data_IF_759607696148
#
_entry.id   IF_759607696148
#
_cell.length_a   1.000
_cell.length_b   1.000
_cell.length_c   1.000
_cell.angle_alpha   90.00
_cell.angle_beta   90.00
_cell.angle_gamma   90.00
#
_symmetry.space_group_name_H-M   'P 1'
#
loop_
_entity.id
_entity.type
_entity.pdbx_description
1 polymer ?
#
# COMPACT_ATOMS: atom_id res chain seq x y z
N UNK A 1 -9.31 8.51 -5.12
CA UNK A 1 -8.03 8.89 -5.63
C UNK A 1 -7.06 9.71 -4.39
N UNK A 2 -7.68 10.61 -4.07
CA UNK A 2 -6.69 11.57 -2.81
C UNK A 2 -6.44 10.73 -1.45
N UNK A 3 -6.99 9.66 -1.23
CA UNK A 3 -6.50 9.02 -0.07
C UNK A 3 -5.95 7.89 -0.14
N UNK A 4 -5.66 7.25 -1.29
CA UNK A 4 -4.39 6.27 -1.89
C UNK A 4 -2.97 7.62 -1.74
N UNK A 5 -2.99 8.59 -2.98
CA UNK A 5 -1.38 9.47 -2.92
C UNK A 5 -1.65 9.98 -1.61
N UNK A 6 -2.15 10.03 -0.52
CA UNK A 6 -1.61 10.24 0.97
C UNK A 6 -1.20 9.79 1.60
N UNK A 7 -1.58 8.19 1.36
CA UNK A 7 -0.73 7.03 2.11
C UNK A 7 0.41 6.69 1.43
N UNK A 8 0.77 6.87 -0.15
CA UNK A 8 1.95 6.65 -0.79
C UNK A 8 2.77 7.72 -0.70
N UNK A 9 2.04 9.12 -0.49
CA UNK A 9 3.18 10.04 0.36
C UNK A 9 3.43 9.82 1.44
N UNK A 10 2.97 9.27 2.59
CA UNK A 10 3.25 9.43 3.74
C UNK A 10 4.92 8.32 4.01
N UNK A 11 4.88 6.85 2.95
CA UNK A 11 6.05 6.25 2.78
C UNK A 11 7.16 6.72 2.31
N UNK A 12 6.94 7.51 1.30
CA UNK A 12 7.96 8.61 0.40
C UNK A 12 8.44 9.17 1.17
N UNK A 13 7.70 10.11 1.85
CA UNK A 13 8.08 11.32 2.49
C UNK A 13 9.51 11.76 2.89
N UNK A 14 9.98 10.87 3.35
CA UNK A 14 11.46 10.83 4.21
C UNK A 14 12.26 10.81 2.61
N UNK A 15 12.56 10.10 1.76
CA UNK A 15 13.10 10.49 0.36
C UNK A 15 12.54 11.78 -0.22
N UNK A 16 11.39 11.91 -0.10
CA UNK A 16 11.64 13.38 -1.04
C UNK A 16 12.03 14.28 -0.48
N UNK A 17 12.08 14.11 0.69
CA UNK A 17 12.58 15.44 1.67
C UNK A 17 13.81 15.41 1.23
N UNK A 18 14.44 14.44 1.30
CA UNK A 18 16.18 14.31 1.38
C UNK A 18 16.23 14.36 -0.15
N UNK A 19 15.88 14.21 -1.42
CA UNK A 19 16.15 14.74 -2.80
C UNK A 19 15.75 15.76 -3.04
N UNK A 20 14.98 16.75 -2.56
CA UNK A 20 14.57 17.91 -2.70
C UNK A 20 15.72 19.22 -1.73
N UNK A 21 15.89 18.44 -0.36
CA UNK A 21 16.65 19.37 0.13
C UNK A 21 18.23 19.28 -0.46
N UNK A 22 18.64 18.09 -0.80
CA UNK A 22 19.89 18.29 -1.83
C UNK A 22 19.68 19.09 -2.88
N UNK A 23 18.65 19.08 -4.17
CA UNK A 23 18.72 19.62 -4.96
C UNK A 23 18.69 21.14 -4.94
N UNK A 24 17.81 21.61 -4.03
CA UNK A 24 18.19 23.19 -3.19
C UNK A 24 19.32 23.52 -2.65
N UNK A 25 19.99 22.78 -1.78
CA UNK A 25 21.65 22.63 -1.47
C UNK A 25 22.27 22.99 -2.39
N UNK A 26 22.20 21.96 -3.54
CA UNK A 26 23.00 22.10 -4.91
C UNK A 26 23.16 23.01 -5.53
N UNK A 27 22.00 23.45 -6.01
CA UNK A 27 21.85 24.95 -6.45
C UNK A 27 21.65 26.38 -5.76
N UNK A 28 22.06 26.46 -4.34
CA UNK A 28 22.10 27.23 -3.58
C UNK A 28 23.71 27.70 -3.02
N UNK A 29 24.13 26.28 -2.54
CA UNK A 29 25.29 26.08 -2.25
C UNK A 29 26.49 26.48 -2.66
N UNK A 30 26.14 26.42 -3.79
CA UNK A 30 27.83 26.57 -5.13
C UNK A 30 27.79 28.38 -5.19
N UNK A 31 27.13 28.97 -3.99
CA UNK A 31 27.03 30.67 -4.56
C UNK A 31 27.25 31.05 -3.38
N UNK A 32 27.14 30.35 -1.68
CA UNK A 32 27.95 30.74 -0.40
C UNK A 32 28.70 31.91 -0.36
N UNK A 33 29.70 31.40 -1.13
CA UNK A 33 31.21 32.50 -0.76
C UNK A 33 30.50 34.81 -1.04
N UNK A 34 29.97 34.45 -0.49
CA UNK A 34 29.38 36.23 -0.20
C UNK A 34 28.05 36.15 -0.87
N UNK A 35 27.07 35.19 -0.49
CA UNK A 35 25.72 35.61 -0.68
C UNK A 35 25.10 36.42 -0.13
N UNK A 36 24.72 37.52 -1.14
CA UNK A 36 23.54 38.63 -0.71
C UNK A 36 22.50 38.51 -0.97
N UNK A 37 21.44 38.71 -0.18
CA UNK A 37 19.76 37.88 -0.35
C UNK A 37 19.22 38.48 -2.01
N UNK A 38 19.97 39.33 -2.89
CA UNK A 38 20.06 39.68 -4.32
C UNK A 38 20.59 38.22 -5.11
N UNK A 39 21.89 38.02 -4.55
CA UNK A 39 21.61 36.77 -5.64
C UNK A 39 21.35 35.36 -5.32
N UNK A 40 20.58 34.99 -4.28
CA UNK A 40 19.83 33.94 -4.14
C UNK A 40 18.45 34.23 -4.84
N UNK A 41 17.89 35.50 -4.79
CA UNK A 41 16.22 35.93 -5.22
C UNK A 41 16.58 35.53 -7.03
N UNK A 42 17.61 36.17 -7.15
CA UNK A 42 18.19 35.83 -8.91
C UNK A 42 18.16 34.52 -9.74
N UNK A 43 18.80 33.83 -8.47
CA UNK A 43 18.75 32.26 -8.90
C UNK A 43 17.65 30.95 -8.79
N UNK A 44 16.40 31.56 -8.45
CA UNK A 44 15.26 31.06 -8.21
C UNK A 44 14.94 30.62 -9.27
N UNK A 45 14.85 31.79 -10.17
CA UNK A 45 14.66 30.82 -12.22
C UNK A 45 15.52 29.53 -12.15
N UNK A 46 16.92 29.24 -11.74
CA UNK A 46 17.59 28.50 -12.17
C UNK A 46 17.13 27.01 -11.16
N UNK A 47 16.66 26.97 -9.98
CA UNK A 47 15.76 26.54 -9.61
C UNK A 47 14.64 26.21 -10.09
N UNK A 48 14.21 26.90 -10.66
CA UNK A 48 12.93 26.22 -11.17
C UNK A 48 13.22 25.13 -12.28
N UNK A 49 14.54 25.60 -13.39
CA UNK A 49 14.95 24.70 -14.25
C UNK A 49 15.35 23.38 -13.81
N UNK A 50 15.75 23.65 -12.29
CA UNK A 50 15.82 21.85 -11.88
C UNK A 50 15.13 21.45 -11.24
N UNK A 51 13.83 22.02 -11.17
CA UNK A 51 12.67 21.63 -10.76
C UNK A 51 11.22 21.57 -11.44
N UNK A 52 11.28 21.43 -12.97
CA UNK A 52 10.24 20.82 -13.69
C UNK A 52 8.94 21.36 -13.52
N UNK A 53 8.81 20.26 -12.43
CA UNK A 53 7.78 19.45 -12.00
C UNK A 53 7.09 20.73 -10.71
N UNK A 54 7.69 21.38 -9.88
CA UNK A 54 7.29 22.26 -9.16
C UNK A 54 6.36 23.54 -9.82
N UNK A 55 4.84 23.12 -9.00
CA UNK A 55 3.75 23.81 -9.10
C UNK A 55 4.10 25.82 -8.96
N UNK A 56 4.82 25.68 -7.98
CA UNK A 56 5.68 27.29 -7.80
C UNK A 56 6.83 27.37 -6.91
N UNK A 57 7.68 28.56 -6.89
CA UNK A 57 8.79 28.32 -6.47
C UNK A 57 8.97 30.11 -6.14
N UNK A 58 8.88 30.25 -4.82
CA UNK A 58 9.15 32.00 -4.28
C UNK A 58 10.08 32.00 -3.19
N UNK A 59 10.34 33.08 -2.78
CA UNK A 59 11.10 33.42 -1.29
C UNK A 59 10.57 34.37 -0.13
N UNK A 60 10.64 34.12 0.90
CA UNK A 60 10.04 34.55 2.03
C UNK A 60 11.40 35.48 2.98
N UNK A 61 11.08 36.12 3.24
CA UNK A 61 12.06 37.29 4.16
C UNK A 61 11.81 36.01 6.09
N UNK A 62 12.53 36.63 6.94
CA UNK A 62 12.60 36.14 7.91
C UNK A 62 11.65 36.39 8.83
N UNK A 63 10.50 37.45 8.53
CA UNK A 63 9.43 37.87 8.93
C UNK A 63 8.17 36.68 8.30
N UNK A 64 8.04 36.32 7.34
CA UNK A 64 7.49 35.29 6.78
C UNK A 64 6.56 36.30 5.64
N UNK A 65 7.42 37.41 5.12
CA UNK A 65 7.06 38.42 3.85
C UNK A 65 7.30 37.87 2.92
N UNK A 66 6.47 37.22 1.97
CA UNK A 66 6.67 37.05 0.01
C UNK A 66 7.67 37.98 -0.70
N UNK A 67 9.34 37.51 -0.73
CA UNK A 67 10.17 38.90 -1.34
C UNK A 67 9.94 38.91 -2.86
N UNK A 68 9.75 37.70 -3.32
CA UNK A 68 9.60 37.54 -5.27
C UNK A 68 8.10 37.05 -5.62
N UNK A 69 7.77 37.27 -6.78
CA UNK A 69 6.50 36.74 -7.34
C UNK A 69 6.71 35.77 -7.31
N UNK A 70 5.78 34.69 -7.24
CA UNK A 70 5.77 33.59 -7.91
C UNK A 70 6.34 32.43 -8.94
N UNK A 71 7.28 32.08 -9.16
CA UNK A 71 7.60 31.33 -10.27
C UNK A 71 6.91 30.43 -10.29
N UNK A 72 5.88 29.68 -11.41
CA UNK A 72 5.10 28.61 -12.02
C UNK A 72 5.11 28.95 -13.69
N UNK A 73 5.19 27.69 -14.18
CA UNK A 73 4.75 27.14 -15.40
C UNK A 73 3.12 27.44 -15.79
N UNK A 74 2.36 27.45 -14.70
CA UNK A 74 1.05 27.82 -14.49
C UNK A 74 0.68 29.69 -14.41
N UNK A 75 -0.02 29.98 -16.06
CA UNK A 75 -0.16 31.41 -15.75
C UNK A 75 -0.64 32.20 -14.72
N UNK A 76 -1.74 31.28 -13.92
CA UNK A 76 -2.63 31.35 -12.91
C UNK A 76 -1.92 31.81 -11.42
N UNK A 77 -0.82 30.94 -11.27
CA UNK A 77 0.11 31.49 -10.35
C UNK A 77 1.33 32.47 -10.44
N UNK A 78 1.78 32.36 -11.56
CA UNK A 78 2.45 33.03 -11.53
C UNK A 78 2.78 34.69 -11.99
N UNK A 79 3.67 34.95 -11.09
CA UNK A 79 3.87 36.70 -10.87
C UNK A 79 2.84 37.36 -10.02
N UNK A 80 2.76 36.40 -9.19
CA UNK A 80 1.79 37.09 -8.07
C UNK A 80 2.23 36.50 -6.93
N UNK A 81 1.86 37.16 -5.91
CA UNK A 81 2.31 37.10 -4.05
C UNK A 81 3.03 38.02 -3.52
N UNK A 82 4.07 38.52 -4.62
CA UNK A 82 4.55 39.39 -3.80
C UNK A 82 4.51 39.84 -2.72
N UNK A 83 4.88 40.25 -1.76
CA UNK A 83 4.42 41.50 -0.52
C UNK A 83 3.32 40.65 0.18
N UNK A 84 2.87 39.09 0.30
CA UNK A 84 1.88 38.95 0.88
C UNK A 84 2.49 38.20 1.94
N UNK A 85 1.29 38.34 3.75
CA UNK A 85 2.29 37.68 4.84
C UNK A 85 1.97 36.00 4.57
N UNK A 86 2.79 35.38 4.67
CA UNK A 86 3.30 34.13 4.68
C UNK A 86 3.60 33.47 6.24
N UNK A 87 3.54 33.90 7.08
CA UNK A 87 4.39 34.29 8.72
C UNK A 87 3.10 33.33 9.90
N UNK A 88 1.79 32.89 8.51
CA UNK A 88 0.76 32.25 9.44
C UNK A 88 0.55 30.67 9.49
N UNK A 89 1.59 30.13 8.04
CA UNK A 89 1.83 28.80 7.53
C UNK A 89 3.15 27.88 8.32
N UNK A 90 2.51 26.62 8.22
CA UNK A 90 2.83 25.62 8.96
C UNK A 90 4.35 25.13 8.38
N UNK A 91 5.04 25.68 7.58
CA UNK A 91 5.77 25.64 7.04
C UNK A 91 6.70 26.34 7.25
N UNK A 92 7.09 27.77 7.22
CA UNK A 92 7.55 28.93 7.51
C UNK A 92 8.05 29.06 9.59
N UNK A 93 7.10 28.39 10.47
CA UNK A 93 7.63 28.24 11.86
C UNK A 93 8.41 26.93 12.15
N UNK A 94 7.93 25.49 10.92
CA UNK A 94 8.56 24.63 11.12
C UNK A 94 10.22 24.63 10.75
N UNK A 95 10.22 25.44 9.71
CA UNK A 95 11.94 25.54 9.01
C UNK A 95 12.53 26.52 9.88
N UNK A 96 11.99 27.53 10.62
CA UNK A 96 12.94 28.16 11.85
C UNK A 96 13.26 27.44 12.72
N UNK A 97 11.98 27.08 13.59
CA UNK A 97 12.19 26.31 14.68
C UNK A 97 13.28 25.00 14.36
N UNK A 98 12.97 24.45 13.29
CA UNK A 98 14.06 23.19 12.75
C UNK A 98 15.39 23.34 12.42
N UNK A 99 15.91 24.45 11.71
CA UNK A 99 16.86 25.16 11.50
C UNK A 99 17.51 24.35 10.28
N UNK A 100 16.73 23.45 9.54
CA UNK A 100 17.09 22.64 8.23
C UNK A 100 15.97 23.25 7.57
N UNK A 101 16.10 22.26 6.40
CA UNK A 101 15.06 21.84 4.95
C UNK A 101 14.04 20.94 5.62
N UNK A 102 12.55 21.61 5.11
CA UNK A 102 11.80 20.43 5.77
C UNK A 102 10.67 19.96 4.75
N UNK A 103 9.52 18.93 4.84
CA UNK A 103 8.55 18.70 3.99
C UNK A 103 7.39 18.76 4.54
N UNK A 104 6.64 19.20 4.06
CA UNK A 104 5.04 19.35 4.84
C UNK A 104 4.22 18.46 4.69
N UNK A 105 3.09 17.84 5.42
CA UNK A 105 2.22 17.35 5.02
C UNK A 105 1.16 17.55 3.98
N UNK A 106 0.58 17.03 3.17
CA UNK A 106 -0.11 17.81 2.55
C UNK A 106 -1.32 18.44 2.26
N UNK A 107 -1.20 19.91 1.73
CA UNK A 107 -2.45 20.33 2.28
C UNK A 107 -3.46 21.29 0.80
N UNK A 108 -4.30 21.68 0.79
CA UNK A 108 -4.52 22.23 -0.06
C UNK A 108 -4.19 23.81 -0.86
N UNK A 109 -3.88 24.11 -2.26
CA UNK A 109 -3.44 25.17 -2.23
C UNK A 109 -4.23 26.36 -2.43
N UNK A 110 -4.24 27.08 -1.98
CA UNK A 110 -4.94 28.41 -1.92
C UNK A 110 -5.46 29.11 -3.55
N UNK A 111 -4.69 29.00 -4.35
CA UNK A 111 -5.31 29.64 -5.58
C UNK A 111 -5.25 28.41 -6.59
N UNK A 112 -4.94 26.91 -6.76
CA UNK A 112 -5.01 26.05 -7.55
C UNK A 112 -5.92 25.08 -7.06
N UNK A 113 -6.79 24.99 -5.45
CA UNK A 113 -7.03 24.49 -5.15
C UNK A 113 -7.05 22.95 -5.05
N UNK A 114 -5.76 22.25 -5.70
CA UNK A 114 -5.29 20.94 -5.77
C UNK A 114 -4.16 20.67 -4.29
N UNK A 115 -4.47 19.51 -4.46
CA UNK A 115 -3.83 19.37 -3.04
C UNK A 115 -1.83 19.58 -3.14
N UNK A 116 -1.34 20.03 -2.32
CA UNK A 116 0.17 20.21 -2.72
C UNK A 116 0.69 20.15 -1.02
N UNK A 117 2.34 19.99 -1.56
CA UNK A 117 3.50 19.79 -0.36
C UNK A 117 4.39 20.85 -0.60
N UNK A 118 4.74 21.22 0.47
CA UNK A 118 5.83 22.85 0.47
C UNK A 118 6.83 22.19 0.91
N UNK A 119 8.00 21.92 0.12
CA UNK A 119 9.67 21.92 0.08
C UNK A 119 9.67 23.25 0.72
N UNK A 120 10.62 23.15 1.91
CA UNK A 120 11.38 24.98 2.02
C UNK A 120 12.75 24.86 2.96
N UNK A 121 13.53 25.58 2.35
CA UNK A 121 14.70 25.64 2.51
C UNK A 121 15.43 26.92 3.01
N UNK A 122 15.79 26.92 4.09
CA UNK A 122 16.21 28.25 5.01
C UNK A 122 17.53 28.31 4.31
N UNK A 123 18.32 30.00 4.04
CA UNK A 123 19.47 30.81 3.68
C UNK A 123 19.93 31.18 5.30
N UNK A 124 21.28 30.97 5.44
CA UNK A 124 21.83 31.91 6.32
C UNK A 124 23.05 32.22 6.16
N UNK A 125 23.37 33.33 6.36
CA UNK A 125 24.46 34.12 6.07
C UNK A 125 25.64 33.52 6.78
N UNK A 126 26.86 34.03 6.87
CA UNK A 126 28.13 33.28 7.34
C UNK A 126 28.30 33.55 8.90
N UNK A 127 26.86 34.75 9.14
CA UNK A 127 27.38 34.78 10.73
C UNK A 127 25.89 34.05 11.67
N UNK A 128 25.19 33.45 10.37
CA UNK A 128 24.08 32.88 11.04
C UNK A 128 22.60 33.38 10.99
N UNK A 129 23.00 34.14 10.48
CA UNK A 129 21.44 35.13 10.49
C UNK A 129 20.63 34.66 9.08
N UNK A 130 19.21 34.26 9.35
CA UNK A 130 18.49 34.30 8.44
C UNK A 130 18.02 35.07 7.35
N UNK A 131 18.84 35.02 6.27
CA UNK A 131 18.42 35.78 4.65
C UNK A 131 17.19 35.66 4.47
N UNK A 132 16.63 34.43 3.58
CA UNK A 132 15.37 34.25 3.51
C UNK A 132 15.31 32.62 3.26
N UNK A 133 13.83 32.22 3.64
CA UNK A 133 13.38 30.86 3.02
C UNK A 133 12.97 30.69 1.90
N UNK A 134 13.59 29.77 1.01
CA UNK A 134 13.17 29.47 -0.52
C UNK A 134 11.85 28.23 0.07
N UNK A 135 11.05 28.78 -0.78
CA UNK A 135 9.48 27.65 -0.41
C UNK A 135 9.09 27.06 -2.22
N UNK A 136 9.40 25.18 -2.40
CA UNK A 136 8.52 25.20 -2.97
C UNK A 136 7.54 24.44 -3.20
N UNK A 137 6.61 24.69 -4.08
CA UNK A 137 5.23 24.15 -4.14
C UNK A 137 5.18 22.76 -4.89
N UNK A 138 4.66 21.71 -4.90
CA UNK A 138 4.71 20.37 -5.49
C UNK A 138 3.50 19.89 -5.48
N UNK A 139 2.50 19.78 -6.46
CA UNK A 139 1.66 18.69 -6.13
C UNK A 139 1.25 17.50 -6.16
N UNK A 140 1.00 16.79 -5.17
CA UNK A 140 0.72 15.49 -4.66
C UNK A 140 1.06 14.82 -5.85
N UNK A 141 0.61 14.98 -6.79
CA UNK A 141 0.57 13.88 -7.82
C UNK A 141 2.20 14.18 -8.44
N UNK A 142 2.52 15.16 -8.61
CA UNK A 142 4.37 15.15 -8.91
C UNK A 142 4.83 14.83 -8.43
N UNK A 143 4.25 15.02 -6.54
CA UNK A 143 6.20 14.49 -5.93
C UNK A 143 5.96 13.01 -5.90
N UNK A 144 4.73 12.39 -5.76
CA UNK A 144 5.22 10.65 -6.04
C UNK A 144 5.74 10.36 -7.31
N UNK A 145 5.28 11.36 -8.45
CA UNK A 145 5.67 11.15 -9.78
C UNK A 145 7.88 11.15 -9.74
N UNK A 146 8.21 12.03 -8.95
CA UNK A 146 9.28 12.61 -8.81
C UNK A 146 10.34 11.50 -7.95
N UNK A 147 9.76 11.08 -7.01
CA UNK A 147 10.35 9.71 -6.26
C UNK A 147 10.15 8.52 -6.42
N UNK A 148 8.84 8.02 -7.34
CA UNK A 148 8.54 6.73 -7.56
C UNK A 148 7.73 6.74 -9.00
N UNK A 149 8.53 7.19 -9.79
CA UNK A 149 8.39 7.32 -11.44
C UNK A 149 7.41 5.74 -11.56
N UNK A 150 7.42 4.94 -11.04
CA UNK A 150 6.93 3.51 -11.03
C UNK A 150 5.31 2.97 -10.43
N UNK A 151 4.86 4.37 -9.78
CA UNK A 151 4.18 4.14 -8.78
C UNK A 151 2.98 4.92 -9.65
N UNK A 152 2.86 6.18 -10.39
CA UNK A 152 1.78 6.48 -10.36
C UNK A 152 1.53 6.18 -11.83
N UNK A 153 2.18 4.87 -13.43
CA UNK A 153 1.62 4.89 -14.35
C UNK A 153 2.44 3.51 -14.32
N UNK A 154 2.04 3.27 -13.32
CA UNK A 154 2.58 1.47 -13.44
C UNK A 154 1.74 0.53 -14.55
N UNK A 155 1.51 0.38 -15.73
CA UNK A 155 1.49 -0.63 -16.38
C UNK A 155 1.57 -1.68 -15.97
N UNK A 156 2.20 -2.40 -15.11
CA UNK A 156 2.89 -3.32 -14.40
C UNK A 156 1.88 -3.70 -13.67
N UNK A 157 1.37 -2.96 -12.66
CA UNK A 157 0.09 -2.80 -11.56
C UNK A 157 -1.39 -3.43 -12.16
N UNK A 158 -1.28 -2.61 -13.23
CA UNK A 158 -2.27 -3.39 -13.97
C UNK A 158 -2.33 -4.52 -15.04
N UNK A 159 -1.20 -4.68 -15.10
CA UNK A 159 -1.17 -5.81 -15.96
C UNK A 159 -1.65 -7.43 -14.77
N UNK A 160 -0.65 -7.06 -13.91
CA UNK A 160 -0.50 -8.02 -12.42
C UNK A 160 -2.31 -8.00 -12.29
N UNK A 161 -2.75 -7.08 -12.23
CA UNK A 161 -4.26 -7.21 -11.66
C UNK A 161 -5.11 -8.08 -12.83
N UNK A 162 -5.01 -7.87 -13.84
CA UNK A 162 -5.27 -8.59 -15.17
C UNK A 162 -5.25 -10.27 -14.96
N UNK A 163 -3.74 -10.49 -15.09
CA UNK A 163 -3.53 -11.64 -14.68
C UNK A 163 -4.45 -12.51 -13.63
N UNK A 164 -4.07 -11.56 -12.48
CA UNK A 164 -4.92 -12.71 -11.37
C UNK A 164 -6.18 -12.70 -11.35
N UNK A 165 -6.53 -11.52 -12.46
CA UNK A 165 -8.60 -11.72 -12.29
C UNK A 165 -8.80 -12.88 -13.33
N UNK A 166 -7.74 -13.04 -14.20
CA UNK A 166 -7.74 -14.13 -15.56
C UNK A 166 -8.07 -15.42 -14.29
N UNK A 167 -6.93 -15.86 -13.38
CA UNK A 167 -6.66 -17.07 -12.64
C UNK A 167 -8.18 -16.97 -12.07
N UNK A 168 -7.97 -16.23 -11.27
CA UNK A 168 -9.34 -16.10 -10.13
C UNK A 168 -10.79 -16.62 -10.76
N UNK A 169 -11.10 -15.91 -12.28
CA UNK A 169 -12.11 -16.47 -13.18
C UNK A 169 -11.89 -17.95 -13.19
N UNK A 170 -10.52 -18.52 -13.61
CA UNK A 170 -10.55 -20.18 -14.23
C UNK A 170 -10.43 -20.71 -12.84
N UNK A 171 -10.20 -20.49 -12.02
CA UNK A 171 -10.26 -21.52 -10.76
C UNK A 171 -11.63 -21.25 -10.04
N UNK A 172 -12.05 -20.18 -10.18
CA UNK A 172 -13.69 -20.53 -10.32
C UNK A 172 -14.78 -21.05 -10.75
N UNK A 173 -14.43 -21.24 -12.03
CA UNK A 173 -14.68 -22.56 -13.34
C UNK A 173 -14.57 -23.73 -13.14
N UNK A 174 -13.44 -24.51 -12.12
CA UNK A 174 -12.90 -25.66 -11.72
C UNK A 174 -13.73 -25.48 -10.57
N UNK A 175 -14.00 -24.93 -9.83
CA UNK A 175 -14.70 -24.97 -8.23
C UNK A 175 -16.02 -25.16 -8.92
N UNK A 176 -16.85 -24.98 -9.73
CA UNK A 176 -17.53 -25.05 -10.11
C UNK A 176 -18.26 -26.23 -10.17
N UNK A 177 -17.39 -26.38 -10.95
CA UNK A 177 -17.48 -27.88 -12.54
C UNK A 177 -17.22 -29.12 -10.95
N UNK A 178 -16.41 -28.72 -9.78
CA UNK A 178 -16.29 -29.77 -8.81
C UNK A 178 -17.31 -30.17 -7.67
N UNK A 179 -18.03 -28.79 -7.97
CA UNK A 179 -19.44 -28.57 -7.01
C UNK A 179 -20.60 -29.17 -7.91
N UNK A 180 -20.59 -28.94 -9.38
CA UNK A 180 -21.84 -29.53 -9.96
C UNK A 180 -21.64 -31.13 -9.79
N UNK A 181 -19.93 -31.83 -10.38
CA UNK A 181 -20.02 -33.42 -10.34
C UNK A 181 -20.52 -33.86 -9.21
N UNK A 182 -20.12 -32.91 -8.01
CA UNK A 182 -20.05 -33.32 -6.49
C UNK A 182 -21.89 -33.55 -6.43
N UNK A 183 -22.52 -32.87 -6.75
CA UNK A 183 -24.34 -32.86 -6.57
C UNK A 183 -24.87 -33.85 -7.37
N UNK A 184 -23.92 -34.32 -8.73
CA UNK A 184 -24.52 -35.01 -9.63
C UNK A 184 -24.14 -36.48 -9.01
N UNK A 185 -22.92 -36.62 -8.67
CA UNK A 185 -22.65 -38.31 -7.60
C UNK A 185 -23.53 -38.55 -6.59
N UNK A 186 -24.12 -37.08 -5.97
CA UNK A 186 -24.73 -37.41 -4.98
C UNK A 186 -26.10 -37.53 -5.43
N UNK A 187 -27.08 -37.11 -6.39
CA UNK A 187 -28.29 -36.94 -6.53
C UNK A 187 -28.30 -38.55 -7.35
N UNK A 188 -27.39 -39.25 -8.45
CA UNK A 188 -27.48 -39.95 -9.40
C UNK A 188 -27.98 -41.10 -8.14
N UNK A 189 -27.38 -41.07 -6.89
CA UNK A 189 -27.67 -42.15 -6.00
C UNK A 189 -28.81 -42.11 -5.11
N UNK A 190 -29.44 -40.63 -4.55
CA UNK A 190 -30.60 -41.03 -3.99
C UNK A 190 -31.97 -41.26 -4.74
N UNK A 191 -32.35 -41.73 -6.20
CA UNK A 191 -33.06 -42.44 -6.53
C UNK A 191 -33.65 -43.71 -5.89
N UNK A 192 -32.54 -44.39 -5.79
CA UNK A 192 -32.47 -45.56 -5.36
C UNK A 192 -32.28 -46.03 -4.24
N UNK A 193 -33.07 -46.13 -3.24
CA UNK A 193 -32.62 -46.23 -2.09
C UNK A 193 -32.21 -47.36 -1.19
N UNK A 194 -32.09 -48.51 -2.22
CA UNK A 194 -32.07 -49.89 -1.61
C UNK A 194 -30.32 -50.49 -2.14
N UNK A 195 -29.11 -49.36 -2.83
CA UNK A 195 -28.23 -49.84 -2.78
C UNK A 195 -27.37 -49.11 -2.39
N UNK A 196 -27.28 -48.44 -1.17
CA UNK A 196 -26.13 -47.18 -0.82
C UNK A 196 -24.76 -47.45 -0.78
N UNK A 197 -24.00 -47.34 -2.21
CA UNK A 197 -22.39 -47.79 -2.22
C UNK A 197 -22.01 -46.16 -1.17
N UNK A 198 -21.33 -46.77 -0.10
CA UNK A 198 -20.56 -45.58 0.55
C UNK A 198 -19.49 -45.25 0.28
N UNK A 199 -18.96 -45.40 -0.45
CA UNK A 199 -17.78 -44.70 -1.41
C UNK A 199 -18.45 -43.90 -2.14
N UNK A 200 -19.25 -43.92 -3.23
CA UNK A 200 -19.82 -42.75 -3.91
C UNK A 200 -20.36 -41.81 -2.54
N UNK A 201 -20.76 -41.82 -2.02
CA UNK A 201 -20.86 -40.80 -0.76
C UNK A 201 -19.86 -39.99 -0.19
N UNK A 202 -18.89 -40.69 -0.41
CA UNK A 202 -17.38 -40.13 0.62
C UNK A 202 -17.12 -39.47 -1.17
N UNK A 203 -17.29 -39.95 -2.28
CA UNK A 203 -16.62 -39.18 -3.49
C UNK A 203 -17.34 -37.81 -3.42
N UNK A 204 -18.64 -37.96 -3.39
CA UNK A 204 -19.38 -36.77 -3.47
C UNK A 204 -19.11 -35.71 -2.15
N UNK A 205 -18.85 -36.44 -1.24
CA UNK A 205 -18.37 -34.97 -0.56
C UNK A 205 -16.93 -34.51 -0.50
N UNK A 206 -16.38 -35.54 -0.80
CA UNK A 206 -15.05 -35.21 -1.17
C UNK A 206 -14.62 -33.73 -2.16
N UNK A 207 -15.66 -33.96 -3.53
CA UNK A 207 -15.67 -33.08 -4.46
C UNK A 207 -16.16 -32.00 -3.97
N UNK A 208 -17.46 -32.06 -2.91
CA UNK A 208 -18.06 -30.59 -2.32
C UNK A 208 -17.24 -29.83 -1.92
N UNK A 209 -16.53 -30.41 -0.88
CA UNK A 209 -15.23 -29.65 0.18
C UNK A 209 -13.88 -28.96 -0.55
N UNK A 210 -13.68 -29.79 -1.73
CA UNK A 210 -12.83 -29.36 -2.53
C UNK A 210 -13.02 -28.15 -3.34
N UNK A 211 -14.53 -27.95 -3.59
CA UNK A 211 -15.04 -27.16 -4.54
C UNK A 211 -14.80 -25.56 -3.31
N UNK A 212 -15.53 -25.68 -2.52
CA UNK A 212 -15.72 -24.94 -1.31
C UNK A 212 -14.25 -24.32 -0.94
N UNK A 213 -13.18 -25.10 -0.61
CA UNK A 213 -12.29 -24.72 -0.45
C UNK A 213 -11.46 -23.76 -1.56
N UNK A 214 -11.74 -24.18 -3.02
CA UNK A 214 -11.21 -23.78 -3.91
C UNK A 214 -12.06 -22.12 -4.01
N UNK A 215 -13.19 -22.24 -3.90
CA UNK A 215 -13.71 -20.54 -3.80
C UNK A 215 -13.50 -19.91 -2.59
N UNK A 216 -12.96 -20.20 -1.71
CA UNK A 216 -12.60 -19.58 -0.42
C UNK A 216 -10.99 -19.13 -0.79
N UNK A 217 -10.56 -19.91 -1.41
CA UNK A 217 -9.16 -19.35 -2.18
C UNK A 217 -9.19 -18.01 -3.17
N UNK A 218 -10.11 -18.32 -4.38
CA UNK A 218 -10.44 -17.55 -5.27
C UNK A 218 -10.99 -16.43 -4.87
N UNK A 219 -11.68 -15.83 -3.67
CA UNK A 219 -12.49 -14.82 -2.76
C UNK A 219 -11.00 -14.17 -2.54
N UNK A 220 -10.02 -14.89 -1.73
CA UNK A 220 -9.05 -14.11 -1.34
C UNK A 220 -7.96 -13.52 -2.16
N UNK A 221 -7.76 -14.11 -3.53
CA UNK A 221 -6.90 -13.40 -4.16
C UNK A 221 -7.37 -12.38 -4.94
N UNK A 222 -8.55 -12.95 -5.24
CA UNK A 222 -9.30 -11.57 -5.82
C UNK A 222 -9.49 -10.21 -5.31
N UNK A 223 -9.93 -9.92 -3.68
CA UNK A 223 -10.24 -9.04 -2.89
C UNK A 223 -8.45 -8.81 -3.00
N UNK A 224 -7.75 -9.78 -2.70
CA UNK A 224 -6.12 -9.12 -2.27
C UNK A 224 -5.75 -8.53 -3.64
N UNK A 225 -5.26 -8.97 -4.70
CA UNK A 225 -4.78 -8.84 -6.01
C UNK A 225 -5.57 -7.72 -7.01
N UNK A 226 -6.89 -8.01 -7.09
CA UNK A 226 -7.68 -7.62 -8.08
C UNK A 226 -8.14 -6.48 -7.76
N UNK A 227 -9.33 -6.48 -6.48
CA UNK A 227 -10.09 -5.06 -5.63
C UNK A 227 -8.90 -4.10 -5.26
N UNK A 228 -7.46 -4.91 -4.62
CA UNK A 228 -7.17 -3.90 -4.07
C UNK A 228 -7.43 -3.32 -2.59
N UNK A 229 -8.43 -4.26 -1.92
CA UNK A 229 -8.88 -3.78 -0.70
C UNK A 229 -8.36 -4.46 0.46
N UNK A 230 -6.88 -3.75 0.30
CA UNK A 230 -5.97 -3.12 1.73
C UNK A 230 -7.02 -2.72 2.88
N UNK A 231 -7.70 -2.98 3.81
CA UNK A 231 -8.15 -2.57 4.87
C UNK A 231 -7.11 -2.15 5.40
N UNK A 232 -7.82 -0.42 6.32
CA UNK A 232 -6.88 0.52 6.24
C UNK A 232 -6.42 0.37 7.45
N UNK A 233 -5.50 -0.69 8.02
CA UNK A 233 -4.72 -0.86 9.50
C UNK A 233 -3.62 -1.55 9.50
N UNK A 234 -2.67 -0.65 9.09
CA UNK A 234 -1.03 -1.08 9.28
C UNK A 234 -1.08 -2.78 9.56
N UNK A 235 -0.56 -3.32 8.91
CA UNK A 235 1.08 -4.58 8.43
C UNK A 235 -0.21 -5.68 9.06
N UNK A 236 -1.06 -5.76 9.47
CA UNK A 236 -1.61 -7.07 10.19
C UNK A 236 -2.78 -7.35 9.28
N UNK A 237 -3.41 -6.67 8.21
CA UNK A 237 -4.86 -7.17 7.17
C UNK A 237 -4.12 -8.00 6.72
N UNK A 238 -2.80 -8.02 5.91
CA UNK A 238 -2.31 -8.84 5.42
C UNK A 238 -1.96 -10.51 5.55
N UNK A 239 -1.63 -10.40 7.17
CA UNK A 239 -1.67 -11.73 7.50
C UNK A 239 -3.00 -12.08 8.08
N UNK A 240 -4.00 -11.10 7.82
CA UNK A 240 -5.40 -11.71 8.66
C UNK A 240 -6.09 -12.87 7.10
N UNK A 241 -6.18 -11.92 5.94
CA UNK A 241 -6.13 -12.63 4.77
C UNK A 241 -5.41 -14.03 4.40
N UNK A 242 -4.18 -14.26 4.56
CA UNK A 242 -3.72 -15.43 4.58
C UNK A 242 -4.05 -16.20 6.10
N UNK A 243 -4.02 -16.07 6.95
CA UNK A 243 -4.43 -16.71 8.11
C UNK A 243 -6.21 -17.31 7.67
N UNK A 244 -7.55 -16.29 7.33
CA UNK A 244 -8.01 -16.84 6.73
C UNK A 244 -8.50 -18.22 5.88
N UNK A 245 -7.12 -17.76 4.43
CA UNK A 245 -6.98 -18.95 3.60
C UNK A 245 -6.68 -20.10 4.31
N UNK A 246 -5.78 -20.14 4.74
CA UNK A 246 -4.99 -21.27 5.60
C UNK A 246 -5.93 -22.06 6.98
N UNK A 247 -6.90 -21.21 7.12
CA UNK A 247 -8.27 -21.81 8.51
C UNK A 247 -8.52 -22.71 7.29
N UNK A 248 -9.42 -21.89 6.49
CA UNK A 248 -9.88 -22.84 5.40
C UNK A 248 -9.72 -24.27 4.69
N UNK A 249 -8.31 -24.09 4.49
CA UNK A 249 -7.68 -25.32 3.82
C UNK A 249 -7.61 -26.44 5.40
N UNK A 250 -6.98 -25.76 6.83
CA UNK A 250 -7.46 -26.22 7.26
C UNK A 250 -8.83 -27.32 8.30
N UNK A 251 -9.93 -26.46 7.81
CA UNK A 251 -11.05 -27.22 8.14
C UNK A 251 -11.64 -28.11 6.83
N UNK A 252 -11.16 -27.53 5.81
CA UNK A 252 -11.66 -28.75 4.52
C UNK A 252 -10.80 -30.05 4.92
N UNK A 253 -9.34 -30.15 5.13
CA UNK A 253 -8.65 -31.42 5.97
C UNK A 253 -9.36 -31.89 7.00
N UNK A 254 -9.52 -31.44 7.98
CA UNK A 254 -9.96 -32.12 8.92
C UNK A 254 -11.22 -32.78 8.81
N UNK A 255 -12.29 -32.00 8.12
CA UNK A 255 -13.80 -32.88 7.44
C UNK A 255 -13.11 -34.33 6.80
N UNK A 256 -12.20 -33.89 6.15
CA UNK A 256 -11.44 -35.45 5.04
C UNK A 256 -11.05 -35.81 5.87
N UNK A 257 -10.31 -35.79 6.88
CA UNK A 257 -9.65 -36.83 7.88
C UNK A 257 -10.64 -37.46 8.59
N UNK A 258 -12.02 -36.85 9.11
CA UNK A 258 -12.51 -37.71 9.76
C UNK A 258 -13.48 -38.68 8.71
N UNK A 259 -14.32 -38.17 8.10
CA UNK A 259 -14.66 -39.14 6.99
C UNK A 259 -13.79 -40.45 6.70
N UNK A 260 -12.59 -39.93 6.30
CA UNK A 260 -11.52 -41.11 6.26
C UNK A 260 -11.66 -42.20 7.59
N UNK A 261 -11.50 -41.90 8.75
CA UNK A 261 -11.71 -42.53 9.93
C UNK A 261 -13.15 -43.16 9.80
N UNK A 262 -14.12 -42.90 9.72
CA UNK A 262 -15.50 -43.36 9.74
C UNK A 262 -15.10 -44.70 8.27
N UNK A 263 -14.19 -44.05 7.20
CA UNK A 263 -14.44 -45.20 5.69
C UNK A 263 -13.84 -46.28 6.09
N UNK A 264 -12.64 -45.98 6.90
CA UNK A 264 -11.53 -46.67 7.33
C UNK A 264 -12.14 -48.05 8.30
N UNK A 265 -12.32 -47.30 9.53
CA UNK A 265 -13.44 -48.19 10.42
C UNK A 265 -14.76 -49.42 10.23
N UNK A 266 -15.06 -48.73 8.81
CA UNK A 266 -16.54 -49.52 8.68
C UNK A 266 -15.80 -50.53 7.15
N UNK A 267 -14.93 -50.25 6.40
CA UNK A 267 -14.40 -51.05 5.06
C UNK A 267 -13.09 -51.88 5.60
N UNK A 268 -12.39 -51.34 5.94
CA UNK A 268 -10.97 -51.93 6.16
C UNK A 268 -9.79 -50.83 7.41
N UNK A 269 -10.09 -52.02 8.53
CA UNK A 269 -9.91 -51.17 9.66
C UNK A 269 -7.94 -51.50 9.79
N UNK A 270 -7.26 -52.50 8.68
CA UNK A 270 -5.97 -52.15 8.66
C UNK A 270 -5.38 -50.81 8.20
N UNK A 271 -6.40 -50.30 7.18
CA UNK A 271 -6.05 -48.50 6.78
C UNK A 271 -6.35 -47.69 8.23
N UNK A 272 -6.66 -47.39 8.88
CA UNK A 272 -7.37 -46.95 10.03
C UNK A 272 -5.87 -46.11 10.45
N UNK A 273 -4.91 -46.35 10.62
CA UNK A 273 -3.22 -45.65 10.58
C UNK A 273 -3.01 -44.41 10.11
N UNK A 274 -3.49 -44.77 8.80
CA UNK A 274 -3.70 -43.88 8.00
C UNK A 274 -4.19 -42.68 7.98
N UNK A 275 -5.36 -42.88 8.46
CA UNK A 275 -6.39 -41.90 9.18
C UNK A 275 -5.62 -40.59 10.51
N UNK A 276 -5.12 -41.70 10.97
CA UNK A 276 -4.44 -40.84 12.23
C UNK A 276 -3.29 -40.00 11.88
N UNK A 277 -2.60 -40.69 10.86
CA UNK A 277 -1.27 -39.76 10.51
C UNK A 277 -2.30 -38.29 9.81
N UNK A 278 -3.09 -38.59 9.10
CA UNK A 278 -3.34 -37.23 8.28
C UNK A 278 -4.26 -36.13 9.59
N UNK A 279 -4.90 -36.96 10.38
CA UNK A 279 -5.15 -36.06 11.83
C UNK A 279 -4.10 -35.54 11.99
N UNK A 280 -2.98 -36.40 12.90
CA UNK A 280 -1.63 -35.85 13.26
C UNK A 280 -0.97 -34.50 12.30
N UNK A 281 -0.78 -34.97 11.25
CA UNK A 281 -1.13 -33.74 10.61
C UNK A 281 -1.52 -32.36 10.44
N UNK A 282 -2.94 -32.22 11.04
CA UNK A 282 -3.77 -31.31 10.62
C UNK A 282 -3.70 -31.09 12.24
N UNK A 283 -3.81 -31.61 12.89
CA UNK A 283 -3.00 -31.34 14.68
C UNK A 283 -1.80 -30.06 14.45
N UNK A 284 -0.67 -30.92 13.79
CA UNK A 284 0.26 -30.20 13.41
C UNK A 284 0.53 -28.93 12.83
N UNK A 285 -0.81 -28.71 11.50
CA UNK A 285 -1.40 -27.52 11.13
C UNK A 285 -1.80 -26.15 12.13
N UNK A 286 -2.64 -26.80 13.04
CA UNK A 286 -3.29 -26.31 13.49
C UNK A 286 -2.41 -25.52 14.52
N UNK A 287 -1.28 -25.95 15.49
CA UNK A 287 -0.47 -25.87 15.90
C UNK A 287 0.92 -24.72 15.61
N UNK A 288 0.90 -25.08 14.12
CA UNK A 288 1.75 -23.94 13.07
C UNK A 288 1.41 -22.99 13.31
N UNK A 289 0.19 -22.40 12.56
CA UNK A 289 -0.56 -21.43 12.71
C UNK A 289 -1.02 -20.27 13.91
N UNK A 290 -1.38 -21.84 15.20
CA UNK A 290 -1.34 -20.74 16.44
C UNK A 290 0.07 -20.04 16.57
N UNK A 291 0.78 -20.98 16.64
CA UNK A 291 2.34 -20.07 17.24
C UNK A 291 2.18 -19.11 16.34
N UNK A 292 2.30 -19.20 15.02
CA UNK A 292 2.29 -17.75 13.78
C UNK A 292 1.42 -16.82 13.93
N UNK A 293 0.36 -16.70 14.87
CA UNK A 293 -0.50 -16.03 15.15
C UNK A 293 -0.05 -15.74 16.42
N UNK A 294 0.27 -15.95 17.37
CA UNK A 294 0.98 -15.97 18.60
C UNK A 294 2.41 -15.17 18.20
N UNK A 295 3.20 -15.70 17.59
CA UNK A 295 4.82 -14.57 16.93
C UNK A 295 4.49 -13.32 16.27
N UNK A 296 3.24 -13.35 15.84
CA UNK A 296 3.10 -11.96 14.68
C UNK A 296 2.57 -10.86 15.64
N UNK A 297 1.29 -11.56 17.04
CA UNK A 297 0.49 -10.48 17.83
C UNK A 297 1.61 -10.04 18.98
N UNK A 298 2.62 -10.73 19.13
CA UNK A 298 3.75 -10.37 20.25
C UNK A 298 4.66 -9.36 19.70
N UNK A 299 4.85 -9.31 18.30
CA UNK A 299 5.97 -8.60 17.54
C UNK A 299 5.04 -7.12 17.52
N UNK A 300 3.42 -7.12 17.58
CA UNK A 300 2.77 -5.86 17.44
C UNK A 300 2.39 -5.48 18.70
N UNK A 301 2.55 -5.95 19.83
CA UNK A 301 2.70 -5.50 21.44
C UNK A 301 4.28 -5.08 21.75
N UNK A 302 5.29 -5.42 20.94
CA UNK A 302 6.71 -4.14 21.09
C UNK A 302 6.99 -2.97 20.21
N UNK A 303 5.90 -2.29 19.94
CA UNK A 303 5.75 -1.10 18.49
C UNK A 303 5.25 -0.57 18.77
N UNK A 304 4.54 -0.87 19.57
CA UNK A 304 3.83 0.51 20.75
C UNK A 304 4.53 1.13 22.14
#
# INVERSE_FOLDING_TARGET
MVIKEIQEYAQIRTKARAYLCYILSRNISHNLDGASLESVLNNIKKIKQSLPQSEVIYAIDKNGIQLTDNYSANPKLNSIGKGEDRSNRAYYYRTINEHRCILTDPYPSLVSNELVVTSTFPVYDQENNLLCIICVDITLHDILKMVHPSSVDSNFGTLSKVVYGAFSVALFAVALLLFIEGIISFMAFGMDFTKIDINEVFKSTILLTLSLAIVDLVKAIFEEEVLGVKNKNSSTDTHQTMVRFLGSIIIALSIEALMLVFKFALTDPSKLLYAVYLIGGVTALIIALSVYLNANNKSNNKSK
#
